data_IF_278368950293
#
_entry.id   IF_278368950293
#
_cell.length_a   1.000
_cell.length_b   1.000
_cell.length_c   1.000
_cell.angle_alpha   90.00
_cell.angle_beta   90.00
_cell.angle_gamma   90.00
#
_symmetry.space_group_name_H-M   'P 1'
#
loop_
_entity.id
_entity.type
_entity.pdbx_description
1 polymer ?
#
# COMPACT_ATOMS: atom_id res chain seq x y z
N UNK A 1 20.58 -5.97 20.55
CA UNK A 1 21.01 -4.50 19.89
C UNK A 1 20.87 -4.02 18.87
N UNK A 2 19.62 -3.03 18.77
CA UNK A 2 19.51 -2.10 17.95
C UNK A 2 20.32 -1.44 17.35
N UNK A 3 21.03 -1.29 16.21
CA UNK A 3 21.62 -0.40 15.66
C UNK A 3 21.78 1.20 14.99
N UNK A 4 22.42 1.52 16.23
CA UNK A 4 21.49 3.27 16.15
C UNK A 4 22.43 3.19 14.96
N UNK A 5 21.19 3.37 13.77
CA UNK A 5 21.94 4.70 12.45
C UNK A 5 22.23 5.55 12.72
N UNK A 6 22.97 6.54 12.58
CA UNK A 6 23.65 8.01 12.72
C UNK A 6 22.83 8.43 12.16
N UNK A 7 21.99 8.39 10.99
CA UNK A 7 21.00 8.69 9.94
C UNK A 7 20.26 9.79 10.90
N UNK A 8 19.74 11.15 10.52
CA UNK A 8 18.73 11.69 11.13
C UNK A 8 17.29 11.05 10.50
N UNK A 9 16.35 10.49 11.56
CA UNK A 9 15.21 10.19 11.35
C UNK A 9 14.44 10.78 10.22
N UNK A 10 13.93 10.08 9.45
CA UNK A 10 12.76 10.74 8.63
C UNK A 10 11.35 11.09 9.39
N UNK A 11 10.64 12.11 9.02
CA UNK A 11 9.81 12.93 9.42
C UNK A 11 8.75 12.03 9.01
N UNK A 12 8.85 10.85 9.21
CA UNK A 12 7.33 10.19 8.60
C UNK A 12 6.51 9.34 9.87
N UNK A 13 5.45 9.33 9.60
CA UNK A 13 4.40 8.35 10.78
C UNK A 13 4.23 6.98 9.90
N UNK A 14 4.35 5.98 10.38
CA UNK A 14 3.82 4.34 9.80
C UNK A 14 2.79 4.12 10.55
N UNK A 15 1.66 3.94 9.34
CA UNK A 15 0.11 3.35 9.86
C UNK A 15 0.02 1.99 9.23
N UNK A 16 0.04 1.11 10.34
CA UNK A 16 -0.68 0.00 9.77
C UNK A 16 -1.51 -0.29 10.72
N UNK A 17 -2.69 -0.88 9.55
CA UNK A 17 -4.13 -1.79 9.86
C UNK A 17 -3.99 -2.77 10.43
N UNK A 18 -4.59 -3.22 11.94
CA UNK A 18 -4.41 -4.45 12.34
C UNK A 18 -5.64 -4.90 12.65
N UNK A 19 -5.88 -6.34 12.30
CA UNK A 19 -7.12 -6.73 12.54
C UNK A 19 -6.67 -8.25 12.16
N UNK A 20 -6.91 -9.35 13.31
CA UNK A 20 -7.09 -10.43 13.82
C UNK A 20 -5.11 -10.69 13.14
N UNK A 21 -3.69 -9.88 13.90
CA UNK A 21 -2.50 -10.31 13.30
C UNK A 21 -1.90 -10.60 14.18
N UNK A 22 -1.97 -10.96 15.18
CA UNK A 22 -1.16 -11.44 16.52
C UNK A 22 0.54 -12.07 15.90
N UNK A 23 -0.10 -13.03 14.62
CA UNK A 23 1.09 -14.06 13.91
C UNK A 23 2.15 -13.21 13.36
N UNK A 24 1.75 -11.93 12.70
CA UNK A 24 1.90 -11.19 11.59
C UNK A 24 2.64 -10.27 12.19
N UNK A 25 2.19 -9.76 12.63
CA UNK A 25 2.56 -7.67 12.88
C UNK A 25 4.05 -7.80 13.50
N UNK A 26 4.57 -8.65 14.10
CA UNK A 26 5.73 -8.66 14.96
C UNK A 26 6.60 -8.19 13.28
N UNK A 27 6.63 -9.48 12.70
CA UNK A 27 7.76 -9.13 11.50
C UNK A 27 7.82 -8.04 10.68
N UNK A 28 6.31 -7.27 10.79
CA UNK A 28 6.08 -6.08 9.67
C UNK A 28 6.64 -4.81 10.62
N UNK A 29 6.63 -5.08 11.87
CA UNK A 29 7.02 -4.03 12.84
C UNK A 29 8.53 -4.11 12.78
N UNK A 30 9.32 -5.13 12.42
CA UNK A 30 10.56 -5.35 12.88
C UNK A 30 11.31 -4.87 11.31
N UNK A 31 10.26 -5.17 10.03
CA UNK A 31 11.02 -4.30 9.00
C UNK A 31 10.84 -2.61 8.99
N UNK A 32 10.09 -2.24 9.93
CA UNK A 32 10.30 -0.82 9.92
C UNK A 32 11.34 -0.27 10.78
N UNK A 33 11.98 -1.36 11.69
CA UNK A 33 12.67 -1.01 12.90
C UNK A 33 14.57 -1.12 12.07
N UNK A 34 14.44 -2.01 11.28
CA UNK A 34 15.32 -2.46 10.27
C UNK A 34 15.74 -1.34 9.13
N UNK A 35 15.34 -0.02 9.19
CA UNK A 35 14.67 0.82 8.18
C UNK A 35 16.46 1.61 8.18
N UNK A 36 17.53 1.66 6.97
CA UNK A 36 18.88 2.61 7.04
C UNK A 36 18.23 3.88 7.65
N UNK A 37 17.33 4.71 7.48
CA UNK A 37 16.87 6.19 7.56
C UNK A 37 15.58 5.19 8.48
N UNK A 38 15.55 5.38 10.21
CA UNK A 38 14.52 5.43 10.69
C UNK A 38 13.14 6.21 10.88
N UNK A 39 12.41 6.00 10.94
CA UNK A 39 10.95 6.58 11.16
C UNK A 39 11.02 6.89 12.41
N UNK A 40 9.99 8.10 12.18
CA UNK A 40 9.85 9.55 13.95
C UNK A 40 8.72 8.28 14.76
N UNK A 41 7.94 8.02 13.78
CA UNK A 41 6.44 7.35 14.56
C UNK A 41 5.82 5.76 13.86
N UNK A 42 5.43 5.33 14.62
CA UNK A 42 4.85 3.89 14.24
C UNK A 42 3.18 3.61 14.65
N UNK A 43 2.32 3.72 14.35
CA UNK A 43 0.71 3.71 14.57
C UNK A 43 -0.05 2.51 14.31
N UNK A 44 0.21 1.28 15.20
CA UNK A 44 -1.12 0.11 14.86
C UNK A 44 -2.40 0.27 15.55
N UNK A 45 -3.31 0.09 14.34
CA UNK A 45 -4.35 0.48 14.50
C UNK A 45 -5.07 -0.16 14.66
N UNK A 46 -5.59 -0.98 16.02
CA UNK A 46 -6.38 -2.25 16.26
C UNK A 46 -7.69 -2.16 15.42
N UNK A 47 -8.80 -2.62 14.18
CA UNK A 47 -9.68 -2.68 14.03
C UNK A 47 -11.09 -3.15 14.48
N UNK A 48 -10.96 -3.53 16.04
CA UNK A 48 -11.45 -4.24 16.76
C UNK A 48 -11.67 -5.87 16.79
N UNK A 49 -10.13 -5.90 17.13
CA UNK A 49 -9.92 -7.51 16.72
C UNK A 49 -10.63 -8.79 17.47
N UNK A 50 -11.39 -8.22 18.51
CA UNK A 50 -11.79 -9.05 19.53
C UNK A 50 -11.10 -10.61 19.97
N UNK A 51 -9.77 -10.57 19.79
CA UNK A 51 -9.12 -11.90 19.80
C UNK A 51 -7.53 -12.17 20.65
N UNK A 52 -7.42 -10.99 21.41
CA UNK A 52 -6.26 -10.59 21.80
C UNK A 52 -5.01 -10.14 21.53
N UNK A 53 -5.24 -9.62 20.24
CA UNK A 53 -4.73 -8.87 19.27
C UNK A 53 -4.31 -7.30 19.84
N UNK A 54 -5.17 -6.72 20.16
CA UNK A 54 -4.82 -5.41 20.91
C UNK A 54 -3.25 -5.74 22.22
N UNK A 55 -3.71 -6.78 22.79
CA UNK A 55 -2.66 -6.98 24.30
C UNK A 55 -1.03 -7.15 23.49
N UNK A 56 -0.95 -7.63 22.32
CA UNK A 56 -0.13 -8.47 21.96
C UNK A 56 0.59 -7.21 20.66
N UNK A 57 0.16 -6.31 20.27
CA UNK A 57 0.19 -5.10 19.79
C UNK A 57 0.97 -4.12 20.95
N UNK A 58 0.18 -3.81 21.82
CA UNK A 58 1.12 -3.75 23.23
C UNK A 58 2.39 -3.59 23.89
N UNK A 59 2.05 -5.43 24.27
CA UNK A 59 3.40 -6.12 24.51
C UNK A 59 4.79 -5.87 23.44
N UNK A 60 4.06 -6.03 22.04
CA UNK A 60 5.07 -5.89 21.10
C UNK A 60 5.90 -4.32 21.00
N UNK A 61 4.70 -3.05 21.34
CA UNK A 61 5.40 -1.77 21.81
C UNK A 61 6.24 -1.93 22.58
N UNK A 62 6.23 -2.45 23.88
CA UNK A 62 7.37 -2.36 24.77
C UNK A 62 8.50 -2.71 24.61
N UNK A 63 8.62 -3.48 23.61
CA UNK A 63 10.16 -4.11 22.84
C UNK A 63 10.93 -3.22 21.96
N UNK A 64 10.48 -1.57 21.94
CA UNK A 64 10.46 -0.89 21.01
C UNK A 64 11.35 0.65 22.02
N UNK A 65 11.61 1.48 21.74
CA UNK A 65 11.66 3.05 22.30
C UNK A 65 10.43 3.55 22.91
N UNK A 66 10.29 3.90 24.08
CA UNK A 66 9.20 4.71 24.61
C UNK A 66 8.42 5.52 23.73
N UNK A 67 7.64 5.35 23.36
CA UNK A 67 6.67 6.76 22.23
C UNK A 67 6.84 6.74 20.75
N UNK A 68 7.58 5.81 20.58
CA UNK A 68 8.19 5.26 19.05
C UNK A 68 6.76 4.92 18.64
N UNK A 69 6.08 3.65 19.51
CA UNK A 69 4.86 3.01 18.72
C UNK A 69 3.84 3.15 19.57
N UNK A 70 2.76 4.11 18.65
CA UNK A 70 1.47 4.27 19.68
C UNK A 70 0.24 2.73 19.10
N UNK A 71 -0.26 2.58 19.74
CA UNK A 71 -1.41 1.56 20.23
C UNK A 71 -2.97 2.31 19.70
N UNK A 72 -3.55 2.07 18.55
CA UNK A 72 -5.06 2.94 18.84
C UNK A 72 -6.12 2.00 18.91
N UNK A 73 -6.77 1.19 19.59
CA UNK A 73 -8.11 0.32 19.26
C UNK A 73 -9.41 0.93 18.60
N UNK A 74 -9.71 0.61 17.52
CA UNK A 74 -11.04 1.29 17.26
C UNK A 74 -11.95 0.88 18.21
N UNK A 75 -12.63 1.42 18.60
CA UNK A 75 -14.44 0.98 19.37
C UNK A 75 -15.39 -0.06 18.37
N UNK A 76 -15.14 -0.22 17.00
CA UNK A 76 -15.65 -1.00 16.45
C UNK A 76 -15.19 -1.60 15.07
N UNK A 77 -15.31 -2.73 14.20
CA UNK A 77 -14.66 -2.59 13.26
C UNK A 77 -15.42 -1.84 11.62
N UNK A 78 -14.34 -1.24 11.30
CA UNK A 78 -15.15 -0.46 10.29
C UNK A 78 -13.88 -0.78 8.92
N UNK A 79 -13.18 -1.63 8.90
CA UNK A 79 -12.28 -2.00 7.85
C UNK A 79 -10.95 -1.52 7.48
N UNK A 80 -10.16 -1.62 6.34
CA UNK A 80 -8.97 -1.13 6.61
C UNK A 80 -8.91 0.23 6.11
N UNK A 81 -9.73 0.77 5.47
CA UNK A 81 -9.80 2.70 4.88
C UNK A 81 -10.40 3.27 6.68
N UNK A 82 -10.82 2.65 7.14
CA UNK A 82 -11.57 3.45 8.17
C UNK A 82 -9.91 3.40 9.79
N UNK A 83 -9.32 2.02 9.87
CA UNK A 83 -8.21 1.77 10.88
C UNK A 83 -7.05 2.77 10.39
N UNK A 84 -6.73 3.09 8.77
CA UNK A 84 -5.45 3.78 7.67
C UNK A 84 -6.08 5.37 7.92
N UNK A 85 -7.15 5.89 8.30
CA UNK A 85 -7.65 7.48 8.35
C UNK A 85 -7.46 7.19 10.28
N UNK A 86 -8.21 6.92 11.16
CA UNK A 86 -7.76 6.73 12.28
C UNK A 86 -5.94 6.82 12.42
N UNK A 87 -5.37 6.16 11.92
CA UNK A 87 -3.55 6.60 12.07
C UNK A 87 -3.69 7.83 11.65
N UNK A 88 -4.15 8.01 10.11
CA UNK A 88 -3.78 9.18 9.77
C UNK A 88 -4.14 10.75 10.49
N UNK A 89 -4.81 10.37 10.94
CA UNK A 89 -5.71 11.12 11.99
C UNK A 89 -4.70 11.55 13.30
N UNK A 90 -4.28 10.70 14.24
CA UNK A 90 -3.33 10.21 14.59
C UNK A 90 -1.75 10.37 14.63
N UNK A 91 -1.38 10.89 13.21
CA UNK A 91 -0.14 10.72 12.88
C UNK A 91 0.49 12.34 13.15
N UNK A 92 1.78 12.33 13.30
CA UNK A 92 2.11 13.99 13.76
C UNK A 92 3.53 14.36 12.82
N UNK A 93 3.86 13.16 11.84
CA UNK A 93 4.83 13.77 10.86
C UNK A 93 4.50 14.29 9.43
N UNK A 94 5.50 15.41 9.01
CA UNK A 94 4.79 15.33 7.61
C UNK A 94 4.03 14.87 6.26
N UNK A 95 4.88 13.10 6.68
CA UNK A 95 4.62 12.37 5.63
C UNK A 95 4.16 10.81 6.37
N UNK A 96 3.04 10.32 5.45
CA UNK A 96 2.59 9.39 6.21
C UNK A 96 3.20 8.29 4.80
N UNK A 97 3.20 7.09 6.16
CA UNK A 97 3.41 5.70 4.89
C UNK A 97 1.98 4.65 5.79
N UNK A 98 2.18 4.12 4.71
CA UNK A 98 1.26 2.37 5.15
C UNK A 98 1.78 1.13 5.36
N UNK A 99 1.79 0.32 5.88
CA UNK A 99 2.28 -1.35 5.54
C UNK A 99 0.62 -1.55 6.03
N UNK A 100 0.78 -2.86 5.49
CA UNK A 100 0.16 -4.27 5.97
C UNK A 100 0.70 -4.88 7.17
N UNK A 101 -0.31 -5.28 7.96
CA UNK A 101 0.29 -6.20 9.02
C UNK A 101 0.67 -7.65 8.58
N UNK A 102 0.76 -8.00 7.29
CA UNK A 102 1.40 -9.24 7.10
C UNK A 102 2.16 -9.11 6.11
N UNK A 103 2.73 -7.92 5.70
CA UNK A 103 3.92 -7.19 4.86
C UNK A 103 5.11 -6.87 5.42
N UNK A 104 6.13 -6.97 4.88
CA UNK A 104 7.35 -6.20 4.77
C UNK A 104 8.03 -5.25 4.34
N UNK A 105 9.03 -4.59 4.71
CA UNK A 105 9.86 -3.75 3.72
C UNK A 105 11.31 -3.96 4.03
N UNK A 106 11.84 -3.61 2.47
CA UNK A 106 13.43 -3.65 2.46
C UNK A 106 13.63 -2.56 3.27
N UNK A 107 14.83 -2.77 3.56
CA UNK A 107 15.90 -2.20 4.94
C UNK A 107 15.72 -0.72 3.83
N UNK A 108 16.29 -0.44 2.69
CA UNK A 108 16.53 0.86 2.26
C UNK A 108 15.07 1.41 1.65
N UNK A 109 13.89 1.26 2.16
CA UNK A 109 13.12 1.93 1.13
C UNK A 109 12.63 3.18 1.76
N UNK A 110 12.76 3.16 3.11
CA UNK A 110 12.58 4.80 3.63
C UNK A 110 13.53 6.11 3.11
N UNK A 111 14.73 5.67 3.04
CA UNK A 111 15.73 6.29 3.05
C UNK A 111 15.71 6.83 1.59
N UNK A 112 15.72 5.93 0.27
CA UNK A 112 14.71 5.89 -0.87
C UNK A 112 13.91 6.94 -1.55
N UNK A 113 12.87 6.92 -0.61
CA UNK A 113 11.79 7.65 -0.88
C UNK A 113 11.69 9.17 -0.55
N UNK A 114 12.68 9.44 1.00
CA UNK A 114 12.86 10.62 1.23
C UNK A 114 13.94 11.11 0.15
N UNK A 115 15.13 10.45 -0.17
CA UNK A 115 16.00 11.36 -0.77
C UNK A 115 14.64 11.76 -2.04
N UNK A 116 13.86 10.86 -2.69
CA UNK A 116 13.25 11.21 -4.09
C UNK A 116 12.19 12.76 -3.09
N UNK A 117 11.96 12.84 -2.43
CA UNK A 117 10.50 13.92 -2.31
C UNK A 117 11.42 14.75 -1.43
N UNK A 118 12.56 15.01 -0.66
CA UNK A 118 13.74 16.08 -0.77
C UNK A 118 14.20 16.35 -1.79
N UNK A 119 14.82 16.11 -2.94
CA UNK A 119 14.73 16.27 -3.98
C UNK A 119 13.77 16.89 -5.35
N UNK A 120 12.61 16.63 -4.69
CA UNK A 120 11.22 17.31 -5.48
C UNK A 120 10.24 17.67 -4.60
N UNK A 121 10.42 18.54 -3.47
CA UNK A 121 9.50 18.98 -2.66
C UNK A 121 7.94 19.34 -3.13
N UNK A 122 8.04 19.55 -4.63
CA UNK A 122 6.33 19.47 -4.93
C UNK A 122 5.89 18.03 -5.14
N UNK A 123 6.55 17.14 -4.73
CA UNK A 123 6.27 15.77 -5.30
C UNK A 123 4.91 15.63 -3.45
N UNK A 124 3.70 14.90 -3.65
CA UNK A 124 2.86 14.74 -2.66
C UNK A 124 2.64 13.22 -2.23
N UNK A 125 2.99 12.62 -3.30
CA UNK A 125 3.25 11.11 -3.28
C UNK A 125 4.24 10.67 -3.87
N UNK A 126 4.61 9.38 -3.39
CA UNK A 126 6.13 8.48 -3.57
C UNK A 126 5.47 7.23 -3.37
N UNK A 127 6.16 6.35 -4.28
CA UNK A 127 6.12 5.00 -4.49
C UNK A 127 6.68 4.23 -4.48
N UNK A 128 6.70 2.98 -4.71
CA UNK A 128 7.68 1.72 -5.45
C UNK A 128 6.74 0.52 -6.04
N UNK A 129 7.71 -0.12 -6.28
CA UNK A 129 7.17 -1.94 -6.26
C UNK A 129 7.23 -2.50 -5.48
N UNK A 130 6.14 -3.34 -5.59
CA UNK A 130 6.02 -4.66 -4.53
C UNK A 130 6.49 -5.68 -5.30
N UNK A 131 6.44 -7.24 -4.94
CA UNK A 131 6.29 -8.45 -5.38
C UNK A 131 6.05 -9.65 -4.04
N UNK A 132 5.38 -10.73 -4.34
CA UNK A 132 5.42 -11.88 -3.70
C UNK A 132 6.91 -12.42 -3.30
N UNK A 133 7.20 -12.78 -1.87
CA UNK A 133 7.98 -13.61 -1.76
C UNK A 133 7.85 -14.34 -0.19
N UNK A 134 8.12 -15.21 -0.18
CA UNK A 134 8.00 -16.33 0.87
C UNK A 134 9.16 -15.23 2.14
N UNK A 135 8.46 -15.97 3.30
CA UNK A 135 9.14 -15.31 4.46
C UNK A 135 10.35 -15.75 4.80
N UNK A 136 11.27 -15.15 5.42
CA UNK A 136 12.68 -15.86 5.38
C UNK A 136 14.58 -16.48 4.56
N UNK A 137 13.44 -16.15 3.18
CA UNK A 137 14.27 -16.28 2.45
C UNK A 137 14.98 -14.60 2.17
N UNK A 138 16.38 -14.84 2.00
CA UNK A 138 17.41 -13.17 2.06
C UNK A 138 16.82 -12.46 0.78
N UNK A 139 17.02 -11.12 0.88
CA UNK A 139 16.38 -10.13 0.26
C UNK A 139 17.66 -10.24 -1.23
N UNK A 140 16.88 -10.04 -2.32
CA UNK A 140 17.91 -9.63 -3.59
C UNK A 140 18.07 -8.35 -3.23
N UNK A 141 19.14 -7.94 -3.82
CA UNK A 141 20.02 -7.06 -3.87
C UNK A 141 19.24 -5.52 -4.82
N UNK A 142 19.36 -4.43 -4.77
CA UNK A 142 18.70 -3.21 -5.44
C UNK A 142 19.55 -3.21 -6.69
N UNK A 143 18.72 -3.25 -7.48
CA UNK A 143 19.24 -3.34 -9.03
C UNK A 143 19.25 -1.87 -9.41
N UNK A 144 20.56 -1.47 -9.53
CA UNK A 144 21.08 -0.29 -10.42
C UNK A 144 20.53 0.00 -11.80
N UNK A 145 20.34 1.57 -12.66
CA UNK A 145 20.67 2.47 -11.50
C UNK A 145 19.17 2.60 -10.51
N UNK A 146 18.72 3.16 -9.64
CA UNK A 146 17.74 3.88 -8.84
C UNK A 146 17.27 4.50 -9.96
N UNK A 147 16.22 5.35 -10.49
CA UNK A 147 15.50 5.61 -11.20
C UNK A 147 13.82 6.28 -10.62
N UNK A 148 13.69 7.23 -10.37
CA UNK A 148 11.97 7.71 -10.28
C UNK A 148 11.48 7.92 -11.05
N UNK A 149 10.33 8.04 -11.83
CA UNK A 149 9.50 8.32 -12.88
C UNK A 149 8.10 9.17 -12.18
N UNK A 150 8.10 10.37 -12.69
CA UNK A 150 6.66 11.04 -12.37
C UNK A 150 5.73 9.76 -13.27
N UNK A 151 4.26 9.66 -12.41
CA UNK A 151 3.17 8.96 -12.59
C UNK A 151 2.45 10.30 -13.34
N UNK A 152 1.97 10.38 -14.46
CA UNK A 152 1.16 11.13 -15.03
C UNK A 152 -0.97 10.33 -15.31
N UNK A 153 -1.45 11.68 -15.41
CA UNK A 153 -3.12 11.28 -14.97
C UNK A 153 -3.25 10.01 -15.87
N UNK A 154 -3.18 9.84 -17.45
CA UNK A 154 -3.39 8.71 -18.30
C UNK A 154 -3.05 7.29 -17.00
N UNK A 155 -2.03 7.14 -16.45
CA UNK A 155 -1.98 5.73 -15.56
C UNK A 155 -3.02 5.82 -14.84
N UNK A 156 -3.24 6.27 -13.83
CA UNK A 156 -4.52 6.25 -13.00
C UNK A 156 -5.87 5.77 -13.72
N UNK A 157 -5.57 6.55 -14.66
CA UNK A 157 -7.13 6.10 -15.73
C UNK A 157 -7.18 4.87 -15.82
N UNK A 158 -5.88 4.03 -16.46
CA UNK A 158 -6.37 2.62 -16.36
C UNK A 158 -6.22 1.98 -15.65
N UNK A 159 -5.27 2.49 -14.68
CA UNK A 159 -5.10 0.81 -13.18
C UNK A 159 -4.81 1.89 -12.01
N UNK A 160 -4.41 1.20 -11.08
CA UNK A 160 -4.12 1.59 -9.93
C UNK A 160 -2.63 1.31 -10.04
N UNK A 161 -2.11 2.22 -10.08
CA UNK A 161 -0.31 2.40 -10.30
C UNK A 161 0.18 2.02 -8.95
N UNK A 162 -0.06 2.02 -7.29
CA UNK A 162 0.68 1.95 -6.12
C UNK A 162 -0.29 1.13 -4.93
N UNK A 163 0.75 -0.07 -4.79
CA UNK A 163 0.25 -0.97 -4.00
C UNK A 163 0.01 0.04 -2.59
N UNK A 164 -0.53 0.08 -1.55
CA UNK A 164 -0.69 0.63 -0.24
C UNK A 164 0.69 0.28 0.31
N UNK A 165 0.96 0.00 0.48
CA UNK A 165 2.10 -0.99 1.85
C UNK A 165 3.39 -0.32 0.83
N UNK A 166 3.58 0.03 -1.01
CA UNK A 166 4.56 1.34 -1.51
C UNK A 166 4.59 2.54 -1.13
N UNK A 167 3.16 3.62 -1.14
CA UNK A 167 3.21 4.92 -0.52
C UNK A 167 4.00 5.39 0.37
N UNK A 168 4.62 6.43 0.07
CA UNK A 168 4.30 7.46 1.36
C UNK A 168 3.88 9.01 0.91
N UNK A 169 2.87 9.57 1.18
CA UNK A 169 2.42 10.61 0.76
C UNK A 169 2.82 12.13 1.97
N UNK A 170 2.45 13.05 1.30
CA UNK A 170 2.12 14.15 2.58
C UNK A 170 1.09 13.99 3.32
N UNK A 171 1.24 14.09 4.41
CA UNK A 171 0.05 14.73 5.68
C UNK A 171 -1.59 15.25 5.69
N UNK A 172 -1.07 17.01 4.76
CA UNK A 172 -1.87 17.15 4.53
C UNK A 172 -2.47 17.58 3.48
N UNK A 173 -2.51 16.54 2.85
CA UNK A 173 -3.83 16.45 1.96
C UNK A 173 -5.24 16.55 2.15
N UNK A 174 -5.64 16.43 1.53
CA UNK A 174 -7.01 16.86 1.91
C UNK A 174 -8.11 15.57 1.79
N UNK A 175 -7.56 14.40 1.25
CA UNK A 175 -8.22 12.94 0.74
C UNK A 175 -7.91 12.28 2.06
N UNK A 176 -8.85 11.48 2.24
CA UNK A 176 -8.76 10.27 3.38
C UNK A 176 -9.62 8.78 2.05
N UNK A 177 -8.84 7.71 2.79
CA UNK A 177 -9.57 6.27 2.45
C UNK A 177 -11.54 6.91 2.89
N UNK A 178 -12.01 6.15 1.44
CA UNK A 178 -13.26 6.03 1.60
C UNK A 178 -13.17 4.71 2.37
N UNK A 179 -14.27 5.27 3.24
CA UNK A 179 -14.42 3.98 4.66
C UNK A 179 -16.13 2.89 3.41
N UNK A 180 -16.68 2.96 2.66
CA UNK A 180 -17.84 2.39 2.10
C UNK A 180 -16.98 1.68 0.73
N UNK A 181 -15.76 2.05 0.77
CA UNK A 181 -15.00 1.10 -0.59
C UNK A 181 -14.09 -0.16 0.70
N UNK A 182 -14.76 -1.75 0.16
CA UNK A 182 -13.89 -2.33 0.93
C UNK A 182 -13.14 -3.02 0.05
N UNK A 183 -13.04 -2.91 -0.71
CA UNK A 183 -11.43 -3.24 -1.82
C UNK A 183 -11.88 -1.45 -2.51
N UNK A 184 -10.03 -2.20 -3.10
CA UNK A 184 -9.83 -1.03 -4.30
C UNK A 184 -10.10 0.61 -3.73
N UNK A 185 -10.23 0.77 -2.85
CA UNK A 185 -10.54 2.13 -1.59
C UNK A 185 -9.12 2.55 -2.10
N UNK A 186 -8.04 2.17 -1.62
CA UNK A 186 -6.62 2.75 -2.19
C UNK A 186 -6.49 3.18 -3.44
N UNK A 187 -6.58 2.12 -4.66
CA UNK A 187 -6.75 2.88 -5.94
C UNK A 187 -7.54 4.17 -5.94
N UNK A 188 -9.20 4.54 -5.33
CA UNK A 188 -9.50 5.75 -5.21
C UNK A 188 -9.04 7.01 -4.67
N UNK A 189 -8.32 6.61 -3.49
CA UNK A 189 -7.64 7.64 -3.01
C UNK A 189 -6.20 8.13 -3.92
N UNK A 190 -5.62 7.18 -4.38
CA UNK A 190 -4.19 7.56 -5.16
C UNK A 190 -5.19 8.60 -6.50
N UNK A 191 -6.08 8.02 -7.06
CA UNK A 191 -6.90 8.15 -8.95
C UNK A 191 -7.09 10.24 -8.26
N UNK A 192 -8.09 9.87 -6.52
CA UNK A 192 -7.80 11.66 -6.51
C UNK A 192 -7.24 12.34 -6.36
N UNK A 193 -5.39 12.27 -5.46
CA UNK A 193 -4.93 12.65 -5.63
C UNK A 193 -4.10 12.97 -6.86
N UNK A 194 -4.23 12.19 -8.11
CA UNK A 194 -3.39 12.09 -8.80
C UNK A 194 -4.47 13.04 -10.22
N UNK A 195 -5.52 12.85 -10.16
CA UNK A 195 -6.46 13.62 -10.95
C UNK A 195 -6.66 15.72 -10.24
N UNK A 196 -6.71 15.72 -9.14
CA UNK A 196 -6.38 16.94 -8.30
C UNK A 196 -5.30 17.10 -8.68
N UNK A 197 -4.60 17.10 -9.75
CA UNK A 197 -3.30 17.80 -9.93
C UNK A 197 -2.22 17.70 -9.05
N UNK A 198 -2.62 17.01 -8.10
CA UNK A 198 -0.75 16.77 -7.30
C UNK A 198 0.05 15.62 -7.80
N UNK A 199 1.45 15.96 -7.80
CA UNK A 199 2.49 15.08 -8.37
C UNK A 199 2.51 14.14 -7.70
N UNK A 200 2.89 12.95 -8.60
CA UNK A 200 2.58 11.76 -8.07
C UNK A 200 4.13 11.07 -9.15
N UNK A 201 5.03 10.19 -8.07
CA UNK A 201 6.15 9.52 -8.72
C UNK A 201 6.67 7.69 -8.22
N UNK A 202 6.97 7.22 -8.88
CA UNK A 202 7.40 5.84 -8.45
C UNK A 202 8.78 5.40 -8.60
N UNK A 203 9.41 4.99 -7.93
CA UNK A 203 10.68 4.25 -8.01
C UNK A 203 10.62 3.24 -7.99
N UNK A 204 11.50 2.97 -9.44
CA UNK A 204 11.81 0.91 -10.21
C UNK A 204 11.75 -0.15 -9.32
N UNK A 205 12.10 0.04 -7.65
CA UNK A 205 12.82 -1.09 -7.13
C UNK A 205 11.82 -1.44 -6.07
N UNK A 206 11.57 -2.72 -5.98
CA UNK A 206 10.84 -3.45 -5.02
C UNK A 206 11.76 -3.16 -3.91
N UNK A 207 10.55 -2.62 -3.09
CA UNK A 207 10.98 -2.08 -1.94
C UNK A 207 10.04 -2.62 -0.97
N UNK A 208 9.23 -3.46 -0.98
CA UNK A 208 8.44 -4.08 0.22
C UNK A 208 7.89 -5.64 -0.79
N UNK A 209 7.34 -6.71 0.11
CA UNK A 209 6.91 -7.71 -0.28
C UNK A 209 6.02 -8.39 0.70
N UNK A 210 4.51 -8.84 -0.71
CA UNK A 210 3.57 -9.67 -0.45
C UNK A 210 4.08 -10.91 0.45
N UNK A 211 4.03 -11.49 1.69
CA UNK A 211 3.75 -12.86 1.86
C UNK A 211 2.66 -13.54 1.86
N UNK A 212 1.61 -13.14 0.94
CA UNK A 212 0.41 -14.04 0.78
C UNK A 212 0.60 -13.71 -0.93
N UNK A 213 0.10 -15.22 -1.09
CA UNK A 213 -0.30 -14.81 -3.07
C UNK A 213 -1.41 -13.68 -3.31
N UNK A 214 -1.04 -12.92 -4.17
CA UNK A 214 -1.54 -11.69 -4.56
C UNK A 214 -2.94 -12.04 -4.90
N UNK A 215 -3.15 -13.27 -5.60
CA UNK A 215 -4.39 -14.14 -6.56
C UNK A 215 -5.06 -15.55 -5.67
N UNK A 216 -6.38 -15.27 -5.52
CA UNK A 216 -6.96 -16.76 -5.48
C UNK A 216 -6.65 -17.17 -3.88
N UNK A 217 -5.73 -17.36 -2.79
CA UNK A 217 -5.88 -17.62 -1.88
C UNK A 217 -6.72 -17.35 -0.40
N UNK A 218 -6.82 -16.18 -0.36
CA UNK A 218 -7.26 -15.87 0.72
C UNK A 218 -7.51 -14.41 1.08
N UNK A 219 -8.21 -13.76 1.85
CA UNK A 219 -8.33 -11.90 2.16
C UNK A 219 -9.17 -11.21 0.98
N UNK A 220 -9.04 -10.44 1.41
CA UNK A 220 -9.98 -9.08 0.21
C UNK A 220 -9.70 -9.16 -1.54
N UNK A 221 -8.56 -9.48 -1.65
CA UNK A 221 -7.51 -9.53 -3.26
C UNK A 221 -8.39 -10.90 -3.66
N UNK A 222 -8.89 -12.12 -3.04
CA UNK A 222 -8.62 -13.34 -3.48
C UNK A 222 -9.94 -13.39 -4.48
N UNK A 223 -10.70 -12.41 -4.64
CA UNK A 223 -12.05 -12.61 -5.19
C UNK A 223 -12.10 -11.76 -6.76
N UNK A 224 -11.58 -11.92 -7.88
CA UNK A 224 -11.21 -11.41 -8.94
C UNK A 224 -12.13 -10.56 -9.73
N UNK A 225 -13.57 -11.13 -9.48
CA UNK A 225 -15.04 -10.67 -9.97
C UNK A 225 -14.94 -9.43 -9.04
N UNK A 226 -15.37 -9.57 -7.82
CA UNK A 226 -15.63 -8.42 -6.88
C UNK A 226 -14.73 -7.40 -7.05
N UNK A 227 -13.59 -7.63 -7.35
CA UNK A 227 -12.04 -6.98 -7.14
C UNK A 227 -12.67 -5.88 -8.88
N UNK A 228 -13.06 -6.62 -9.19
CA UNK A 228 -12.82 -5.76 -11.00
C UNK A 228 -14.39 -4.78 -10.87
N UNK A 229 -15.27 -5.58 -10.09
CA UNK A 229 -16.85 -4.63 -9.65
C UNK A 229 -16.73 -3.56 -9.22
N UNK A 230 -15.56 -3.21 -7.96
CA UNK A 230 -14.71 -2.69 -7.36
C UNK A 230 -13.96 -1.46 -7.92
N UNK A 231 -13.51 -1.90 -8.90
CA UNK A 231 -12.63 -1.21 -10.17
C UNK A 231 -13.51 -0.44 -11.23
N UNK A 232 -14.83 -0.51 -11.31
CA UNK A 232 -15.63 0.19 -11.70
C UNK A 232 -16.25 0.83 -11.21
N UNK A 233 -16.93 0.13 -9.87
CA UNK A 233 -17.60 1.78 -8.78
C UNK A 233 -16.37 2.76 -8.80
N UNK A 234 -15.15 2.52 -8.48
CA UNK A 234 -14.42 3.74 -8.39
C UNK A 234 -13.99 4.57 -9.42
N UNK A 235 -14.14 3.95 -11.09
CA UNK A 235 -14.16 4.91 -11.87
C UNK A 235 -15.87 5.62 -12.38
N UNK A 236 -16.59 5.26 -11.96
CA UNK A 236 -18.08 6.08 -11.57
C UNK A 236 -17.97 7.00 -10.52
N UNK A 237 -17.62 6.37 -9.72
CA UNK A 237 -16.95 8.07 -8.36
C UNK A 237 -16.07 8.72 -8.33
N UNK A 238 -15.14 8.57 -9.41
CA UNK A 238 -14.31 9.56 -10.00
C UNK A 238 -15.10 10.43 -11.03
N UNK A 239 -15.68 9.69 -11.85
CA UNK A 239 -17.13 10.94 -12.89
C UNK A 239 -17.68 11.35 -11.75
N UNK A 240 -17.99 10.82 -10.95
CA UNK A 240 -19.50 11.94 -9.70
C UNK A 240 -19.00 12.51 -9.20
N UNK A 241 -17.71 13.16 -8.76
CA UNK A 241 -16.77 14.12 -8.29
C UNK A 241 -16.29 14.90 -9.89
N UNK A 242 -16.89 14.61 -10.72
CA UNK A 242 -15.90 15.33 -11.60
C UNK A 242 -14.18 15.28 -11.89
N UNK A 243 -13.93 14.48 -11.42
CA UNK A 243 -12.44 14.41 -11.91
C UNK A 243 -11.02 13.52 -13.19
N UNK A 244 -13.11 12.89 -13.60
CA UNK A 244 -12.74 12.70 -15.07
C UNK A 244 -13.63 12.61 -15.95
N UNK A 245 -13.84 12.91 -17.18
CA UNK A 245 -14.76 13.28 -18.33
C UNK A 245 -15.24 11.95 -18.33
N UNK A 246 -16.52 12.29 -19.31
CA UNK A 246 -17.43 10.92 -19.94
C UNK A 246 -16.55 10.29 -20.22
N UNK A 247 -15.34 10.73 -22.02
CA UNK A 247 -15.06 10.52 -22.67
C UNK A 247 -13.84 9.36 -22.04
N UNK A 248 -13.21 10.12 -21.16
CA UNK A 248 -12.08 9.51 -20.68
C UNK A 248 -12.89 8.20 -19.59
N UNK A 249 -13.98 8.72 -18.98
CA UNK A 249 -14.44 6.81 -18.57
C UNK A 249 -14.62 5.87 -19.35
N UNK A 250 -15.41 6.46 -20.57
CA UNK A 250 -15.66 5.25 -21.61
C UNK A 250 -14.53 4.83 -21.97
N UNK A 251 -13.16 5.83 -22.46
CA UNK A 251 -12.16 5.14 -22.94
C UNK A 251 -11.68 4.27 -21.90
N UNK A 252 -11.58 4.36 -20.57
CA UNK A 252 -11.45 3.23 -19.56
C UNK A 252 -11.77 2.31 -19.32
N UNK A 253 -13.44 2.40 -19.44
CA UNK A 253 -14.13 0.82 -19.37
C UNK A 253 -13.88 0.39 -20.70
N UNK A 254 -13.56 0.78 -22.28
CA UNK A 254 -13.46 0.02 -23.39
C UNK A 254 -11.86 -0.81 -23.24
N UNK A 255 -11.40 0.07 -22.61
CA UNK A 255 -9.71 -0.27 -22.62
C UNK A 255 -9.90 -1.45 -21.74
N UNK A 256 -10.48 -1.21 -20.48
CA UNK A 256 -10.48 -2.71 -19.59
C UNK A 256 -11.36 -3.90 -20.31
N UNK A 257 -12.18 -3.78 -20.94
CA UNK A 257 -12.82 -4.98 -21.87
C UNK A 257 -11.66 -5.86 -22.47
N UNK A 258 -10.80 -4.51 -23.12
CA UNK A 258 -10.06 -4.97 -24.23
C UNK A 258 -8.58 -5.80 -24.01
N UNK A 259 -8.51 -5.59 -22.20
CA UNK A 259 -7.19 -5.46 -21.71
C UNK A 259 -7.85 -7.47 -20.92
N UNK A 260 -9.07 -7.62 -20.55
CA UNK A 260 -9.93 -8.76 -20.30
C UNK A 260 -9.53 -9.76 -21.60
N UNK A 261 -10.43 -9.67 -22.70
CA UNK A 261 -10.42 -10.49 -23.73
C UNK A 261 -9.06 -10.84 -24.26
N UNK A 262 -7.83 -10.01 -23.91
CA UNK A 262 -6.57 -10.59 -24.77
C UNK A 262 -6.22 -11.32 -23.27
N UNK A 263 -6.37 -10.94 -22.05
CA UNK A 263 -5.60 -12.06 -20.89
C UNK A 263 -6.59 -13.56 -21.12
N UNK A 264 -8.06 -13.63 -21.49
CA UNK A 264 -8.63 -14.52 -22.02
C UNK A 264 -7.95 -15.49 -23.09
N UNK A 265 -7.57 -14.69 -23.91
CA UNK A 265 -7.01 -15.45 -25.33
C UNK A 265 -5.90 -15.98 -25.09
N UNK A 266 -4.67 -15.50 -24.32
CA UNK A 266 -3.41 -15.57 -23.45
C UNK A 266 -3.20 -16.63 -22.82
N UNK A 267 -4.52 -17.21 -22.12
CA UNK A 267 -4.65 -18.01 -21.06
C UNK A 267 -4.76 -19.02 -21.88
N UNK A 268 -5.90 -18.90 -22.52
CA UNK A 268 -6.50 -20.18 -23.38
C UNK A 268 -5.76 -21.01 -24.27
N UNK A 269 -4.72 -20.15 -25.43
CA UNK A 269 -3.37 -20.28 -25.90
C UNK A 269 -2.60 -21.17 -24.85
N UNK A 270 -2.39 -20.92 -23.60
CA UNK A 270 -1.42 -21.68 -22.96
C UNK A 270 -1.84 -22.63 -22.01
N UNK A 271 -2.93 -23.17 -22.25
CA UNK A 271 -3.46 -24.58 -21.53
C UNK A 271 -2.52 -25.42 -22.27
N UNK A 272 -1.60 -26.50 -21.34
CA UNK A 272 -1.21 -27.64 -21.98
C UNK A 272 -2.17 -28.15 -23.08
N UNK A 273 -1.89 -29.21 -23.84
CA UNK A 273 -2.48 -30.13 -24.51
C UNK A 273 -3.02 -31.35 -23.49
N UNK A 274 -4.43 -32.27 -23.54
CA UNK A 274 -4.93 -32.87 -23.06
C UNK A 274 -3.31 -33.82 -22.65
N UNK A 275 -3.23 -34.58 -21.26
CA UNK A 275 -2.17 -35.77 -21.50
C UNK A 275 -3.18 -36.84 -22.07
N UNK A 276 -2.95 -37.63 -23.21
CA UNK A 276 -2.95 -38.86 -23.64
C UNK A 276 -2.87 -39.36 -22.44
N UNK A 277 -4.12 -40.16 -22.33
CA UNK A 277 -3.91 -41.50 -21.01
C UNK A 277 -3.24 -42.78 -22.05
N UNK A 278 -2.33 -43.31 -21.61
CA UNK A 278 -2.32 -44.50 -21.85
C UNK A 278 -1.85 -45.01 -20.32
#
# INVERSE_FOLDING_TARGET
MIATSSAKPAPVSVVIPCFRCSDTIAASVASIAAQTRPVQQVLLVDDASGDGTVDALHALAERYPPGWIQVIASPRNGGPSRARNLGWAAATQPYIAFLDADDTWVPEKIALQMAALEADPGLALIAHRMAVRDRGLALPPLKAPVKTARIGRKRFLLNNPFPTASVILRRDLPFRFNEEFRRVEDFLLWAQIGFSGYRCAKINQVLAYWHKPTYGASGLSGDLAAMHRAGREVRHELLRQGLVTRSEHWFARCFGILRRARRRVLLAMRSPHPREAA
#
